data_IF_487280411894
#
_entry.id   IF_487280411894
#
_cell.length_a   1.000
_cell.length_b   1.000
_cell.length_c   1.000
_cell.angle_alpha   90.00
_cell.angle_beta   90.00
_cell.angle_gamma   90.00
#
_symmetry.space_group_name_H-M   'P 1'
#
loop_
_entity.id
_entity.type
_entity.pdbx_description
1 polymer ?
#
# COMPACT_ATOMS: atom_id res chain seq x y z
N UNK A 1 26.04 16.51 87.02
CA UNK A 1 25.33 15.01 87.18
C UNK A 1 25.45 14.13 86.00
N UNK A 2 26.21 13.39 85.94
CA UNK A 2 26.59 12.09 86.24
C UNK A 2 25.40 11.05 85.73
N UNK A 3 25.60 10.61 84.64
CA UNK A 3 25.26 8.61 84.12
C UNK A 3 25.41 8.58 82.65
N UNK A 4 26.54 8.62 82.16
CA UNK A 4 27.00 6.94 81.80
C UNK A 4 25.72 6.16 81.25
N UNK A 5 26.18 5.34 79.90
CA UNK A 5 26.05 3.81 79.76
C UNK A 5 24.95 3.89 78.60
N UNK A 6 25.21 3.71 77.55
CA UNK A 6 25.50 1.89 76.91
C UNK A 6 25.89 1.93 75.54
N UNK A 7 27.23 1.46 75.28
CA UNK A 7 27.40 1.07 73.70
C UNK A 7 26.63 0.15 73.37
N UNK A 8 25.93 0.11 72.47
CA UNK A 8 25.36 -1.29 71.46
C UNK A 8 25.99 -1.17 70.11
N UNK A 9 26.86 -2.27 69.84
CA UNK A 9 27.04 -3.03 68.60
C UNK A 9 26.28 -3.68 67.74
N UNK A 10 26.21 -2.67 66.46
CA UNK A 10 25.60 -3.35 65.24
C UNK A 10 26.59 -3.63 64.25
N UNK A 11 26.39 -5.31 64.16
CA UNK A 11 27.69 -5.95 62.81
C UNK A 11 26.52 -5.45 62.16
N UNK A 12 27.18 -4.45 60.79
CA UNK A 12 26.45 -4.81 59.55
C UNK A 12 27.26 -5.02 58.64
N UNK A 13 26.95 -6.22 58.26
CA UNK A 13 27.90 -7.43 57.47
C UNK A 13 27.82 -6.67 55.94
N UNK A 14 29.29 -6.23 55.72
CA UNK A 14 29.31 -6.47 54.06
C UNK A 14 29.46 -7.26 53.10
N UNK A 15 28.06 -7.80 52.84
CA UNK A 15 28.02 -7.95 51.34
C UNK A 15 28.56 -7.31 50.25
N UNK A 16 29.81 -7.52 50.14
CA UNK A 16 30.32 -7.35 48.50
C UNK A 16 29.37 -8.08 47.45
N UNK A 17 28.32 -7.60 47.10
CA UNK A 17 27.98 -7.70 45.53
C UNK A 17 28.17 -8.42 44.71
N UNK A 18 29.15 -9.16 43.70
CA UNK A 18 29.41 -8.81 42.62
C UNK A 18 28.16 -8.49 41.58
N UNK A 19 28.63 -7.39 41.17
CA UNK A 19 27.76 -7.24 39.88
C UNK A 19 28.04 -7.92 38.71
N UNK A 20 27.46 -9.19 38.34
CA UNK A 20 27.48 -9.81 37.48
C UNK A 20 27.22 -9.26 35.88
N UNK A 21 28.08 -8.96 35.01
CA UNK A 21 27.34 -8.29 33.90
C UNK A 21 26.30 -8.57 33.38
N UNK A 22 24.70 -7.61 33.11
CA UNK A 22 23.95 -8.36 32.59
C UNK A 22 24.31 -8.62 30.78
N UNK A 23 24.17 -9.60 30.30
CA UNK A 23 24.31 -9.72 28.98
C UNK A 23 23.27 -8.97 28.66
N UNK A 24 23.11 -8.25 28.05
CA UNK A 24 22.69 -7.44 26.31
C UNK A 24 22.67 -8.70 25.86
N UNK A 25 21.57 -9.85 25.68
CA UNK A 25 21.16 -10.21 24.57
C UNK A 25 20.16 -8.75 24.05
N UNK A 26 20.95 -8.37 23.24
CA UNK A 26 20.31 -7.12 22.18
C UNK A 26 20.14 -8.23 21.19
N UNK A 27 19.07 -8.86 20.52
CA UNK A 27 19.26 -9.48 19.28
C UNK A 27 19.63 -8.83 18.29
N UNK A 28 20.79 -9.54 17.82
CA UNK A 28 21.15 -8.52 16.72
C UNK A 28 20.53 -9.05 15.55
N UNK A 29 19.17 -9.20 15.21
CA UNK A 29 18.15 -9.42 14.59
C UNK A 29 17.37 -8.03 13.17
N UNK A 30 18.74 -7.40 13.10
CA UNK A 30 18.08 -6.52 12.22
C UNK A 30 19.39 -6.15 11.12
N UNK A 31 18.68 -5.68 10.02
CA UNK A 31 19.66 -4.79 9.11
C UNK A 31 20.10 -5.80 7.95
N UNK A 32 20.41 -7.11 8.26
CA UNK A 32 21.18 -7.93 6.99
C UNK A 32 19.87 -8.82 6.51
N UNK A 33 18.43 -8.76 6.73
CA UNK A 33 17.34 -9.17 5.70
C UNK A 33 16.69 -8.27 4.94
N UNK A 34 16.89 -7.10 4.98
CA UNK A 34 16.07 -6.05 4.15
C UNK A 34 17.09 -5.85 2.78
N UNK A 35 18.14 -6.09 2.61
CA UNK A 35 18.77 -5.69 1.59
C UNK A 35 18.99 -7.54 0.81
N UNK A 36 19.21 -8.65 1.24
CA UNK A 36 19.24 -9.96 0.36
C UNK A 36 17.72 -10.42 -0.01
N UNK A 37 17.01 -9.93 0.72
CA UNK A 37 15.31 -9.97 0.06
C UNK A 37 15.11 -9.29 -1.26
N UNK A 38 15.90 -8.29 -1.42
CA UNK A 38 15.69 -7.72 -2.53
C UNK A 38 16.30 -8.20 -4.19
N UNK A 39 17.57 -9.00 -3.94
CA UNK A 39 18.12 -9.66 -4.98
C UNK A 39 16.96 -11.04 -5.30
N UNK A 40 15.94 -11.37 -4.24
CA UNK A 40 15.54 -12.85 -4.94
C UNK A 40 14.46 -12.43 -5.61
N UNK A 41 14.31 -13.04 -6.98
CA UNK A 41 12.69 -12.67 -7.71
C UNK A 41 11.54 -13.47 -6.68
N UNK A 42 11.20 -12.41 -6.93
CA UNK A 42 9.44 -12.38 -6.77
C UNK A 42 8.57 -13.16 -7.69
N UNK A 43 7.03 -13.96 -7.11
CA UNK A 43 6.15 -14.92 -7.54
C UNK A 43 4.63 -14.06 -7.51
N UNK A 44 4.42 -14.32 -6.08
CA UNK A 44 3.02 -13.89 -5.46
C UNK A 44 3.38 -12.16 -4.76
N UNK A 45 2.91 -11.79 -5.53
CA UNK A 45 2.19 -10.24 -5.02
C UNK A 45 0.90 -9.98 -4.70
N UNK A 46 0.60 -10.26 -3.32
CA UNK A 46 -0.79 -10.02 -2.64
C UNK A 46 -1.07 -8.56 -2.53
N UNK A 47 -2.52 -7.91 -2.60
CA UNK A 47 -2.65 -6.26 -2.66
C UNK A 47 -4.22 -6.21 -2.06
N UNK A 48 -4.50 -5.19 -1.45
CA UNK A 48 -6.09 -4.58 -1.20
C UNK A 48 -6.14 -3.07 -0.67
N UNK A 49 -7.20 -2.95 -0.27
CA UNK A 49 -7.72 -1.78 0.34
C UNK A 49 -8.75 -1.86 1.30
N UNK A 50 -9.26 -0.87 1.89
CA UNK A 50 -10.61 -0.68 2.76
C UNK A 50 -10.31 -1.52 3.53
N UNK A 51 -9.88 -1.51 4.63
CA UNK A 51 -9.70 -2.31 6.04
C UNK A 51 -10.41 -1.55 7.41
N UNK A 52 -11.16 -1.13 7.41
CA UNK A 52 -11.78 -0.70 9.06
C UNK A 52 -11.53 -1.83 9.72
N UNK A 53 -10.26 -1.09 10.67
CA UNK A 53 -10.30 -1.98 11.92
C UNK A 53 -11.23 -2.17 13.15
N UNK A 54 -11.73 -1.43 12.94
CA UNK A 54 -13.54 -2.19 14.26
C UNK A 54 -14.33 -2.84 13.27
N UNK A 55 -14.06 -3.45 12.02
CA UNK A 55 -15.09 -4.95 11.09
C UNK A 55 -13.94 -5.81 11.58
N UNK A 56 -14.75 -7.44 11.38
CA UNK A 56 -14.02 -8.28 11.42
C UNK A 56 -13.38 -8.33 10.07
N UNK A 57 -12.33 -9.02 10.06
CA UNK A 57 -10.97 -8.86 9.03
C UNK A 57 -10.34 -10.43 8.53
N UNK A 58 -11.79 -10.98 8.13
CA UNK A 58 -11.63 -12.78 8.37
C UNK A 58 -10.57 -13.22 6.75
N UNK A 59 -10.37 -12.23 5.71
CA UNK A 59 -9.26 -12.30 4.58
C UNK A 59 -8.18 -12.85 5.13
N UNK A 60 -7.55 -12.37 6.86
CA UNK A 60 -6.24 -12.32 6.65
C UNK A 60 -5.46 -13.71 6.52
N UNK A 61 -6.10 -14.51 6.80
CA UNK A 61 -5.90 -16.23 7.41
C UNK A 61 -5.92 -16.47 5.32
N UNK A 62 -6.73 -16.27 5.06
CA UNK A 62 -6.30 -16.84 3.50
C UNK A 62 -5.71 -16.13 2.67
N UNK A 63 -5.17 -14.79 3.21
CA UNK A 63 -3.86 -14.18 2.41
C UNK A 63 -2.60 -14.71 3.07
N UNK A 64 -2.55 -14.94 4.23
CA UNK A 64 -1.24 -15.62 4.79
C UNK A 64 -1.23 -17.16 4.33
N UNK A 65 -2.06 -17.95 3.86
CA UNK A 65 -2.21 -19.23 3.09
C UNK A 65 -1.57 -19.08 2.07
N UNK A 66 -1.80 -17.75 1.56
CA UNK A 66 -1.61 -17.86 -0.01
C UNK A 66 0.15 -17.95 -0.39
N UNK A 67 0.44 -17.36 1.14
CA UNK A 67 2.35 -17.25 1.07
C UNK A 67 2.67 -16.18 0.20
N UNK A 68 2.28 -15.15 0.14
CA UNK A 68 2.53 -14.06 -0.89
C UNK A 68 4.30 -13.39 -0.51
N UNK A 69 5.18 -13.65 -1.50
CA UNK A 69 6.25 -12.66 -1.57
C UNK A 69 6.40 -10.89 -1.13
N UNK A 70 5.06 -10.35 -1.53
CA UNK A 70 5.16 -9.01 -1.00
C UNK A 70 4.27 -8.67 -0.71
N UNK A 71 3.22 -7.93 0.39
CA UNK A 71 1.62 -7.67 0.36
C UNK A 71 2.19 -6.04 -0.07
N UNK A 72 0.70 -5.38 -0.62
CA UNK A 72 0.98 -4.18 -1.13
C UNK A 72 -0.68 -3.54 -0.46
N UNK A 73 -0.33 -2.83 0.75
CA UNK A 73 -1.27 -1.77 1.00
C UNK A 73 -1.71 -0.72 -0.27
N UNK A 74 -3.05 -0.92 -0.87
CA UNK A 74 -3.62 0.51 -1.70
C UNK A 74 -4.51 1.46 -1.01
N UNK A 75 -4.33 1.86 0.58
CA UNK A 75 -4.82 2.77 1.26
C UNK A 75 -6.14 2.10 2.08
N UNK A 76 -7.00 2.98 2.88
CA UNK A 76 -7.72 2.87 3.69
C UNK A 76 -7.08 1.67 4.40
N UNK A 77 -6.22 1.54 4.80
CA UNK A 77 -5.30 0.62 6.01
C UNK A 77 -6.35 0.73 7.14
N UNK A 78 -6.62 1.78 7.38
CA UNK A 78 -7.69 1.90 8.63
C UNK A 78 -9.03 2.89 7.65
N UNK A 79 -9.65 3.23 9.01
CA UNK A 79 -10.67 4.02 8.77
C UNK A 79 -10.33 5.47 9.68
N UNK A 80 -9.72 6.04 9.26
CA UNK A 80 -9.11 7.40 10.10
C UNK A 80 -9.80 8.75 10.42
N UNK A 81 -10.13 9.00 9.10
CA UNK A 81 -11.38 10.80 9.38
C UNK A 81 -11.51 11.32 10.43
N UNK A 82 -9.76 11.77 10.73
CA UNK A 82 -9.23 12.92 12.00
C UNK A 82 -8.29 13.60 12.00
N UNK A 83 -8.73 14.71 12.20
CA UNK A 83 -7.14 15.65 12.24
C UNK A 83 -6.56 15.67 13.23
N UNK A 84 -7.14 14.72 14.39
CA UNK A 84 -6.47 14.81 15.90
C UNK A 84 -5.30 12.89 15.21
N UNK A 85 -4.13 13.74 15.47
CA UNK A 85 -3.19 12.56 15.12
C UNK A 85 -2.99 11.12 16.24
N UNK A 86 -3.23 11.57 17.66
CA UNK A 86 -3.30 10.74 18.19
C UNK A 86 -4.60 9.44 18.10
N UNK A 87 -5.68 9.99 17.28
CA UNK A 87 -6.74 9.32 16.70
C UNK A 87 -6.20 8.15 15.83
N UNK A 88 -5.39 8.89 14.73
CA UNK A 88 -5.09 8.32 13.46
C UNK A 88 -3.83 7.24 14.51
N UNK A 89 -3.28 7.38 15.06
CA UNK A 89 -2.02 6.90 15.57
C UNK A 89 -2.93 5.37 16.25
N UNK A 90 -3.49 5.65 17.62
CA UNK A 90 -4.61 4.24 17.54
C UNK A 90 -5.04 3.65 16.78
N UNK A 91 -5.68 4.20 15.88
CA UNK A 91 -6.51 3.35 14.82
C UNK A 91 -5.27 2.10 13.98
N UNK A 92 -4.49 2.89 13.71
CA UNK A 92 -2.81 2.36 13.42
C UNK A 92 -2.47 0.99 14.28
N UNK A 93 -2.62 1.45 15.48
CA UNK A 93 -2.18 0.34 16.32
C UNK A 93 -3.15 -0.70 16.23
N UNK A 94 -4.60 0.08 16.23
CA UNK A 94 -5.68 -1.06 16.27
C UNK A 94 -5.16 -2.21 15.33
N UNK A 95 -5.45 -2.14 14.29
CA UNK A 95 -4.71 -2.61 12.75
C UNK A 95 -3.71 -3.49 13.17
N UNK A 96 -2.44 -2.94 13.72
CA UNK A 96 -1.54 -3.62 13.46
C UNK A 96 -0.96 -4.56 14.82
N UNK A 97 -1.84 -4.38 15.45
CA UNK A 97 -2.21 -5.14 16.73
C UNK A 97 -3.41 -6.60 16.03
N UNK A 98 -3.71 -7.16 15.09
CA UNK A 98 -4.71 -7.63 14.58
C UNK A 98 -3.48 -9.43 14.56
N UNK A 99 -3.70 -10.40 14.93
CA UNK A 99 -2.78 -11.53 15.42
C UNK A 99 -2.68 -11.73 13.76
N UNK A 100 -3.52 -12.17 13.18
CA UNK A 100 -3.59 -12.97 12.05
C UNK A 100 -2.73 -11.77 11.23
N UNK A 101 -3.27 -10.34 11.10
CA UNK A 101 -1.80 -9.66 9.96
C UNK A 101 -0.64 -9.06 10.46
N UNK A 102 -0.56 -9.71 12.60
CA UNK A 102 1.09 -9.93 12.64
C UNK A 102 1.77 -11.21 11.98
N UNK A 103 1.07 -12.34 12.03
CA UNK A 103 1.38 -13.57 11.49
C UNK A 103 1.75 -13.20 9.65
N UNK A 104 1.14 -12.72 8.69
CA UNK A 104 1.43 -11.83 7.86
C UNK A 104 2.94 -11.18 7.45
N UNK A 105 2.63 -10.13 8.63
CA UNK A 105 3.81 -8.93 8.91
C UNK A 105 5.12 -10.23 9.23
N UNK A 106 5.08 -11.22 10.04
CA UNK A 106 6.29 -11.57 10.44
C UNK A 106 6.88 -12.93 8.83
N UNK A 107 5.95 -13.00 8.01
CA UNK A 107 6.60 -13.88 6.74
C UNK A 107 6.45 -13.45 5.44
N UNK A 108 5.91 -11.89 5.78
CA UNK A 108 6.13 -11.43 4.09
C UNK A 108 5.95 -9.60 4.45
N UNK A 109 7.34 -9.08 3.31
CA UNK A 109 7.63 -7.77 3.88
C UNK A 109 6.21 -7.06 3.40
N UNK A 110 5.67 -6.16 3.97
CA UNK A 110 4.50 -4.90 3.70
C UNK A 110 5.16 -3.61 3.24
N UNK A 111 4.71 -3.30 2.13
CA UNK A 111 4.66 -1.92 1.78
C UNK A 111 3.34 -1.47 1.35
N UNK A 112 2.88 -0.58 0.92
CA UNK A 112 2.20 0.44 0.56
C UNK A 112 1.91 1.99 0.55
N UNK A 113 0.78 2.52 0.39
CA UNK A 113 0.52 3.99 0.13
C UNK A 113 -0.96 4.03 1.17
N UNK A 114 -1.13 5.10 1.87
CA UNK A 114 -2.63 5.47 2.00
C UNK A 114 -3.48 5.68 0.68
N UNK A 115 -5.29 6.10 1.33
CA UNK A 115 -5.99 6.57 0.21
C UNK A 115 -6.76 7.79 1.66
N UNK A 116 -7.81 8.18 1.22
CA UNK A 116 -7.95 9.22 2.08
C UNK A 116 -8.41 8.91 3.21
N UNK A 117 -9.01 8.15 3.77
CA UNK A 117 -9.74 7.96 5.08
C UNK A 117 -8.20 7.95 6.11
N UNK A 118 -7.45 6.79 5.78
CA UNK A 118 -5.89 6.86 6.58
C UNK A 118 -5.37 7.91 6.40
N UNK A 119 -5.15 8.99 5.37
CA UNK A 119 -5.06 10.55 5.16
C UNK A 119 -5.41 11.48 5.56
N UNK A 120 -6.57 10.88 6.55
CA UNK A 120 -7.12 11.40 8.08
C UNK A 120 -8.83 12.34 7.18
N UNK A 121 -8.94 12.24 5.82
CA UNK A 121 -9.91 12.76 5.85
C UNK A 121 -10.82 12.28 4.13
N UNK A 122 -11.90 12.17 3.98
CA UNK A 122 -12.36 11.69 2.93
C UNK A 122 -12.58 12.26 2.14
N UNK A 123 -12.50 11.93 0.70
CA UNK A 123 -12.09 12.56 -0.48
C UNK A 123 -10.87 13.85 -0.19
N UNK A 124 -9.45 13.69 0.89
CA UNK A 124 -8.68 14.98 0.98
C UNK A 124 -8.18 14.95 -0.16
N UNK A 125 -7.52 16.28 -0.77
CA UNK A 125 -6.48 16.31 -0.99
C UNK A 125 -5.25 17.19 -0.19
N UNK A 126 -4.60 17.84 -1.34
CA UNK A 126 -3.74 18.97 -0.40
C UNK A 126 -3.82 20.29 0.20
N UNK A 127 -5.33 20.27 0.52
CA UNK A 127 -5.86 21.36 1.29
C UNK A 127 -5.97 20.52 2.64
N UNK A 128 -5.95 19.39 2.93
CA UNK A 128 -5.84 18.67 4.23
C UNK A 128 -4.59 19.17 5.01
N UNK A 129 -4.75 20.34 5.94
CA UNK A 129 -4.26 20.79 7.27
C UNK A 129 -3.11 19.97 7.89
N UNK A 130 -3.09 18.40 7.90
CA UNK A 130 -2.38 17.00 8.22
C UNK A 130 -1.83 16.50 7.89
N UNK A 131 -1.88 16.48 6.55
CA UNK A 131 -1.03 15.76 5.33
C UNK A 131 0.33 15.16 6.24
N UNK A 132 1.34 16.29 6.54
CA UNK A 132 2.32 15.76 7.08
C UNK A 132 2.49 15.17 8.14
N UNK A 133 2.02 15.17 8.97
CA UNK A 133 1.94 14.92 10.24
C UNK A 133 1.03 13.29 9.94
N UNK A 134 0.01 12.95 9.00
CA UNK A 134 -0.35 12.19 8.86
C UNK A 134 0.61 10.93 7.72
N UNK A 135 1.57 11.40 7.20
CA UNK A 135 2.61 10.90 6.36
C UNK A 135 3.35 10.02 7.04
N UNK A 136 4.09 10.73 8.44
CA UNK A 136 4.66 9.87 9.34
C UNK A 136 3.78 8.89 10.09
N UNK A 137 2.95 8.72 10.37
CA UNK A 137 1.80 7.93 10.93
C UNK A 137 1.93 6.65 9.84
N UNK A 138 1.12 6.72 8.98
CA UNK A 138 1.47 5.70 7.64
C UNK A 138 2.74 5.15 7.64
N UNK A 139 3.71 6.01 7.60
CA UNK A 139 5.22 5.65 7.68
C UNK A 139 5.57 4.86 8.99
N UNK A 140 4.89 4.95 10.07
CA UNK A 140 5.54 4.40 11.29
C UNK A 140 4.22 2.68 10.91
N UNK A 141 3.07 2.88 10.42
CA UNK A 141 2.38 1.53 10.17
C UNK A 141 2.93 0.68 9.37
N UNK A 142 3.52 1.33 8.46
CA UNK A 142 4.45 0.17 7.09
C UNK A 142 5.72 0.00 7.68
N UNK A 143 5.79 0.62 9.36
CA UNK A 143 7.75 -0.30 9.67
C UNK A 143 8.56 0.75 8.45
N UNK A 144 8.54 1.81 8.03
CA UNK A 144 9.37 2.65 7.29
C UNK A 144 10.63 3.31 8.48
N UNK A 145 11.60 2.85 7.81
CA UNK A 145 12.81 3.05 8.83
C UNK A 145 12.75 4.95 8.79
N UNK A 146 13.36 5.10 9.86
CA UNK A 146 13.77 6.58 10.58
C UNK A 146 14.63 7.19 9.98
N UNK A 147 15.48 6.65 9.57
CA UNK A 147 16.58 6.85 8.47
C UNK A 147 16.30 7.33 7.01
N UNK A 148 15.24 6.47 6.67
CA UNK A 148 14.48 6.49 4.88
C UNK A 148 14.62 8.20 4.61
N UNK A 149 14.90 7.92 3.33
CA UNK A 149 14.73 9.46 2.56
C UNK A 149 13.10 9.81 2.73
N UNK A 150 12.44 8.51 2.49
CA UNK A 150 10.40 8.96 2.43
C UNK A 150 10.25 9.80 3.46
N UNK A 151 10.99 9.71 4.90
CA UNK A 151 10.69 10.63 5.78
C UNK A 151 10.77 11.95 5.84
N UNK A 152 11.78 12.39 4.84
CA UNK A 152 11.95 13.79 3.86
C UNK A 152 11.31 14.26 3.55
N UNK A 153 10.81 13.53 2.56
CA UNK A 153 10.72 13.71 0.93
C UNK A 153 8.71 13.92 1.66
N UNK A 154 8.26 15.51 0.84
CA UNK A 154 6.29 15.54 0.68
C UNK A 154 6.24 14.05 -0.33
N UNK A 155 5.08 13.68 0.40
CA UNK A 155 4.73 12.72 -0.05
C UNK A 155 4.66 11.25 0.33
N UNK A 156 3.72 10.36 0.18
CA UNK A 156 3.99 8.91 0.51
C UNK A 156 4.52 7.83 -0.22
N UNK A 157 4.94 8.63 -1.33
CA UNK A 157 4.78 7.83 -2.79
C UNK A 157 6.74 7.09 -2.94
N UNK A 158 6.07 5.97 -3.44
CA UNK A 158 7.83 5.03 -3.16
C UNK A 158 8.16 4.56 -4.36
N UNK A 159 9.06 3.58 -4.36
CA UNK A 159 9.38 2.18 -5.41
C UNK A 159 10.25 1.46 -4.30
N UNK A 160 9.66 0.18 -5.03
CA UNK A 160 10.36 -1.38 -4.34
C UNK A 160 11.11 -1.98 -5.24
N UNK A 161 12.18 -3.22 -5.65
CA UNK A 161 12.57 -3.59 -6.38
C UNK A 161 13.28 -4.75 -6.26
N UNK A 162 12.88 -5.81 -6.81
CA UNK A 162 12.49 -7.18 -6.46
C UNK A 162 13.27 -7.57 -7.59
N UNK A 163 14.57 -8.63 -6.97
CA UNK A 163 14.83 -9.56 -8.48
C UNK A 163 15.87 -9.85 -9.52
N UNK A 164 16.81 -10.75 -9.44
CA UNK A 164 17.55 -10.06 -10.32
C UNK A 164 17.25 -9.71 -12.03
N UNK A 165 18.50 -8.77 -12.84
CA UNK A 165 17.51 -8.66 -14.14
C UNK A 165 17.60 -10.12 -14.99
N UNK A 166 15.88 -9.82 -15.78
CA UNK A 166 15.21 -11.08 -16.28
C UNK A 166 13.85 -11.73 -15.59
N UNK A 167 14.18 -11.77 -14.31
CA UNK A 167 13.41 -11.80 -13.19
C UNK A 167 12.60 -10.58 -12.34
N UNK A 168 12.82 -9.63 -13.07
CA UNK A 168 12.77 -7.84 -11.84
C UNK A 168 11.87 -7.36 -12.01
N UNK A 169 10.96 -7.47 -10.67
CA UNK A 169 10.15 -6.82 -10.40
C UNK A 169 10.21 -5.30 -9.67
N UNK A 170 9.60 -4.59 -10.35
CA UNK A 170 9.65 -3.25 -10.16
C UNK A 170 8.12 -2.63 -9.42
N UNK A 171 7.50 -2.01 -7.92
CA UNK A 171 6.42 -2.09 -7.57
C UNK A 171 6.60 -0.62 -7.27
N UNK A 172 5.93 0.17 -8.30
CA UNK A 172 5.33 2.47 -8.15
C UNK A 172 4.49 1.86 -7.16
N UNK A 173 4.83 2.54 -6.37
CA UNK A 173 3.59 3.36 -5.43
C UNK A 173 3.26 4.64 -5.20
N UNK A 174 2.09 5.26 -5.73
CA UNK A 174 1.58 6.39 -6.40
C UNK A 174 0.78 6.81 -4.87
N UNK A 175 1.47 8.35 -3.95
CA UNK A 175 0.58 8.78 -3.74
C UNK A 175 -0.53 9.56 -4.62
N UNK A 176 -1.60 9.68 -4.25
CA UNK A 176 -3.01 9.70 -4.63
C UNK A 176 -3.64 11.18 -4.12
N UNK A 177 -3.24 11.31 -2.69
CA UNK A 177 -3.91 12.05 -1.81
C UNK A 177 -2.57 13.21 -1.97
N UNK A 178 -1.97 13.61 -1.70
CA UNK A 178 -0.57 14.52 -0.75
C UNK A 178 -0.98 15.93 -1.25
N UNK A 179 -0.77 15.78 -2.94
CA UNK A 179 -0.44 16.84 -4.10
C UNK A 179 -1.83 17.07 -4.66
N UNK A 180 -2.78 16.02 -5.00
CA UNK A 180 -4.04 16.20 -5.29
C UNK A 180 -4.91 17.38 -5.35
N UNK A 181 -5.11 17.95 -6.38
CA UNK A 181 -5.85 19.12 -6.32
C UNK A 181 -7.49 19.00 -5.93
N UNK A 182 -8.21 19.99 -4.84
CA UNK A 182 -9.34 19.74 -4.13
C UNK A 182 -10.86 18.89 -6.00
N UNK A 183 -11.11 18.24 -5.07
CA UNK A 183 -12.21 17.56 -6.18
C UNK A 183 -13.23 18.59 -6.19
N UNK A 184 -13.45 18.76 -7.91
CA UNK A 184 -14.71 19.50 -8.42
C UNK A 184 -15.88 18.71 -8.06
N UNK A 185 -17.17 19.37 -7.43
CA UNK A 185 -18.59 18.74 -7.33
C UNK A 185 -19.74 19.30 -8.05
N UNK A 186 -20.73 18.97 -8.91
CA UNK A 186 -21.40 19.42 -8.86
C UNK A 186 -22.98 18.84 -8.16
N UNK A 187 -23.77 19.13 -7.96
CA UNK A 187 -24.68 18.35 -7.20
C UNK A 187 -23.92 17.14 -6.34
N UNK A 188 -22.76 17.83 -5.45
CA UNK A 188 -22.42 16.21 -4.57
C UNK A 188 -21.82 15.07 -5.35
N UNK A 189 -21.60 15.38 -6.60
CA UNK A 189 -21.28 14.54 -7.89
C UNK A 189 -19.58 14.86 -7.66
N UNK A 190 -18.81 14.34 -8.26
CA UNK A 190 -17.46 14.36 -8.68
C UNK A 190 -17.44 14.64 -10.39
N UNK A 191 -17.49 15.73 -10.74
CA UNK A 191 -17.12 16.07 -12.14
C UNK A 191 -15.75 16.26 -12.27
N UNK A 192 -15.43 16.02 -13.80
CA UNK A 192 -13.93 16.29 -14.48
C UNK A 192 -13.80 17.99 -14.30
N UNK A 193 -12.36 17.70 -13.67
CA UNK A 193 -11.68 19.43 -13.81
C UNK A 193 -10.32 19.01 -14.24
N UNK A 194 -10.34 19.27 -15.98
CA UNK A 194 -9.30 19.02 -16.93
C UNK A 194 -8.08 20.40 -16.23
N UNK A 195 -8.26 21.17 -15.23
CA UNK A 195 -7.16 22.51 -14.65
C UNK A 195 -6.48 21.97 -13.47
N UNK A 196 -7.29 20.86 -13.36
CA UNK A 196 -6.64 19.83 -11.82
C UNK A 196 -5.70 18.96 -12.04
N UNK A 197 -4.55 18.45 -10.91
CA UNK A 197 -3.80 17.60 -10.68
C UNK A 197 -3.77 16.37 -9.87
N UNK A 198 -3.42 15.20 -10.38
CA UNK A 198 -3.03 14.01 -9.35
C UNK A 198 -1.99 14.23 -8.09
N UNK A 199 -0.28 14.47 -8.56
CA UNK A 199 0.89 13.95 -8.27
C UNK A 199 1.84 15.28 -8.43
N UNK A 200 1.42 16.18 -8.87
CA UNK A 200 1.74 17.37 -8.03
C UNK A 200 3.31 16.91 -8.83
N UNK A 201 3.95 18.45 -9.23
CA UNK A 201 5.62 18.00 -9.83
C UNK A 201 6.72 17.63 -9.85
N UNK A 202 6.43 17.25 -8.06
CA UNK A 202 7.65 16.52 -7.73
C UNK A 202 7.67 15.02 -7.84
N UNK A 203 6.50 14.74 -7.59
CA UNK A 203 6.32 13.06 -7.88
C UNK A 203 6.01 12.68 -9.47
N UNK A 204 5.71 13.40 -10.17
CA UNK A 204 5.51 13.50 -11.64
C UNK A 204 7.03 13.25 -12.56
N UNK A 205 7.49 14.27 -12.08
CA UNK A 205 8.73 14.23 -12.20
C UNK A 205 10.18 12.64 -11.75
N UNK A 206 9.70 12.26 -10.14
CA UNK A 206 9.96 11.39 -9.92
C UNK A 206 9.20 9.91 -10.48
N UNK A 207 8.56 9.88 -11.12
CA UNK A 207 7.71 8.44 -11.79
C UNK A 207 8.51 8.51 -13.04
N UNK A 208 8.42 9.61 -13.33
CA UNK A 208 9.23 9.60 -15.15
C UNK A 208 10.93 9.08 -14.61
N UNK A 209 11.26 9.28 -13.83
CA UNK A 209 12.60 8.72 -13.76
C UNK A 209 13.02 7.14 -13.19
N UNK A 210 11.22 6.97 -12.90
CA UNK A 210 11.74 5.19 -12.02
C UNK A 210 11.06 4.51 -13.67
N UNK A 211 10.25 5.03 -14.51
CA UNK A 211 10.28 4.57 -15.69
C UNK A 211 11.33 4.04 -16.71
N UNK A 212 11.69 5.58 -16.85
CA UNK A 212 12.67 5.87 -18.20
C UNK A 212 13.95 4.78 -17.98
N UNK A 213 14.14 4.10 -19.07
CA UNK A 213 15.11 3.06 -19.25
C UNK A 213 15.35 2.03 -17.83
N UNK A 214 13.94 2.05 -17.18
CA UNK A 214 14.12 1.00 -16.29
C UNK A 214 14.12 -0.15 -17.18
N UNK A 215 15.10 -1.56 -15.89
CA UNK A 215 15.19 -2.79 -16.37
C UNK A 215 14.17 -3.91 -15.84
N UNK A 216 13.58 -3.42 -14.91
CA UNK A 216 12.45 -4.44 -14.48
C UNK A 216 11.70 -4.95 -15.89
N UNK A 217 11.47 -6.49 -15.40
CA UNK A 217 10.45 -6.96 -16.59
C UNK A 217 9.34 -6.89 -16.10
N UNK A 218 8.60 -6.66 -15.28
CA UNK A 218 7.76 -6.28 -14.97
C UNK A 218 7.33 -5.06 -14.08
N UNK A 219 6.08 -4.20 -14.49
CA UNK A 219 5.90 -3.06 -13.67
C UNK A 219 4.89 -2.91 -12.71
N UNK A 220 4.80 -3.10 -11.55
CA UNK A 220 3.13 -2.82 -10.90
C UNK A 220 3.40 -1.72 -10.43
N UNK A 221 1.88 -1.03 -10.57
CA UNK A 221 2.03 0.64 -10.26
C UNK A 221 0.81 0.77 -9.29
N UNK A 222 1.09 1.28 -8.34
CA UNK A 222 0.14 1.22 -7.16
C UNK A 222 -0.87 2.63 -7.14
N UNK A 223 -2.37 2.66 -7.19
CA UNK A 223 -2.31 3.60 -6.64
C UNK A 223 -3.95 3.46 -5.64
N UNK A 224 -3.86 4.19 -5.02
CA UNK A 224 -5.43 4.56 -3.82
C UNK A 224 -6.89 4.35 -4.40
N UNK A 225 -6.92 5.32 -5.25
CA UNK A 225 -8.05 5.59 -6.29
C UNK A 225 -7.56 5.23 -7.97
N UNK A 226 -9.33 4.35 -8.77
CA UNK A 226 -9.02 3.81 -9.85
C UNK A 226 -8.15 4.87 -10.60
N UNK A 227 -7.72 4.20 -11.70
CA UNK A 227 -6.86 4.62 -12.58
C UNK A 227 -7.55 4.33 -14.16
N UNK A 228 -8.15 3.62 -14.60
CA UNK A 228 -8.99 3.45 -15.26
C UNK A 228 -10.49 3.66 -15.57
N UNK A 229 -11.42 3.34 -14.99
CA UNK A 229 -12.73 3.62 -15.07
C UNK A 229 -12.61 5.14 -15.04
N UNK A 230 -13.98 5.56 -16.19
CA UNK A 230 -14.38 6.66 -16.32
C UNK A 230 -15.83 7.20 -15.83
N UNK A 231 -16.25 5.99 -15.73
CA UNK A 231 -17.77 6.59 -15.31
C UNK A 231 -18.57 6.87 -14.50
N UNK A 232 -17.94 5.60 -13.27
CA UNK A 232 -18.67 5.69 -12.43
C UNK A 232 -18.71 7.27 -11.55
N UNK A 233 -19.26 7.55 -10.40
CA UNK A 233 -19.50 9.32 -9.92
C UNK A 233 -18.68 9.37 -8.65
N UNK A 234 -18.02 8.51 -7.87
CA UNK A 234 -16.91 8.69 -6.73
C UNK A 234 -15.51 8.65 -7.60
N UNK A 235 -15.05 8.96 -6.50
CA UNK A 235 -13.15 9.56 -6.92
C UNK A 235 -12.71 8.54 -7.94
N UNK A 236 -11.98 9.16 -8.92
CA UNK A 236 -10.86 8.25 -9.74
C UNK A 236 -9.94 9.35 -10.65
N UNK A 237 -8.95 8.49 -11.16
CA UNK A 237 -8.20 9.80 -11.76
C UNK A 237 -8.84 10.33 -12.93
N UNK A 238 -10.29 10.30 -13.17
CA UNK A 238 -10.88 10.52 -14.71
C UNK A 238 -11.46 11.93 -13.95
N UNK A 239 -11.57 12.21 -12.68
CA UNK A 239 -11.59 13.71 -12.21
C UNK A 239 -10.86 14.54 -12.87
N UNK A 240 -10.01 13.97 -13.15
CA UNK A 240 -8.67 14.98 -13.57
C UNK A 240 -8.02 14.53 -14.66
N UNK A 241 -8.56 14.44 -15.57
CA UNK A 241 -8.67 13.86 -17.61
C UNK A 241 -6.91 14.46 -18.11
N UNK A 242 -7.07 15.41 -17.20
CA UNK A 242 -5.44 15.91 -17.96
C UNK A 242 -3.96 15.37 -17.25
N UNK A 243 -4.02 14.95 -16.16
CA UNK A 243 -3.57 14.23 -15.28
C UNK A 243 -3.37 13.05 -15.51
N UNK A 244 -4.64 12.32 -15.96
CA UNK A 244 -5.06 11.12 -16.18
C UNK A 244 -3.81 10.68 -17.53
N UNK A 245 -4.73 11.68 -18.72
CA UNK A 245 -3.28 11.46 -19.84
C UNK A 245 -2.33 12.01 -19.45
N UNK A 246 -1.70 12.19 -18.86
CA UNK A 246 -0.22 12.52 -18.95
C UNK A 246 0.52 11.35 -17.95
N UNK A 247 -0.41 10.76 -17.19
CA UNK A 247 -0.05 9.32 -16.97
C UNK A 247 0.17 8.59 -18.31
N UNK A 248 -1.16 8.01 -19.24
CA UNK A 248 -1.09 7.45 -19.66
C UNK A 248 -0.33 7.91 -21.14
N UNK A 249 0.29 8.97 -21.25
CA UNK A 249 1.28 9.67 -22.04
C UNK A 249 2.84 8.93 -21.17
N UNK A 250 2.73 9.22 -20.49
CA UNK A 250 4.04 8.83 -19.42
C UNK A 250 4.37 7.87 -19.87
N UNK A 251 3.81 6.52 -19.69
CA UNK A 251 3.28 5.13 -19.75
C UNK A 251 3.88 4.35 -21.36
N UNK A 252 2.90 5.61 -22.28
CA UNK A 252 3.63 5.05 -23.90
C UNK A 252 4.51 6.10 -24.07
N UNK A 253 5.28 6.98 -23.33
CA UNK A 253 6.46 7.53 -23.72
C UNK A 253 8.03 6.40 -23.62
N UNK A 254 7.71 5.81 -22.04
CA UNK A 254 8.59 5.38 -21.83
C UNK A 254 8.70 3.74 -22.01
N UNK A 255 7.80 3.24 -22.29
CA UNK A 255 7.47 1.73 -22.73
C UNK A 255 7.79 1.07 -21.62
N UNK A 256 7.41 1.27 -20.20
CA UNK A 256 8.13 -0.52 -18.89
C UNK A 256 7.40 -1.10 -19.76
N UNK A 257 8.03 -2.55 -19.49
CA UNK A 257 7.89 -3.57 -19.50
C UNK A 257 6.77 -4.28 -18.72
N UNK A 258 5.91 -4.89 -19.08
CA UNK A 258 4.81 -5.43 -18.12
C UNK A 258 4.12 -4.76 -17.64
N UNK A 259 4.02 -3.14 -17.77
CA UNK A 259 2.90 -2.77 -17.11
C UNK A 259 1.67 -3.05 -16.67
N UNK A 260 1.15 -2.77 -15.41
CA UNK A 260 -0.32 -2.68 -15.12
C UNK A 260 -0.40 -1.74 -14.08
N UNK A 261 -1.64 -1.53 -13.76
CA UNK A 261 -2.19 -0.33 -12.33
C UNK A 261 -2.96 -2.03 -11.15
N UNK A 262 -2.78 -1.60 -10.00
CA UNK A 262 -3.51 -1.65 -8.98
C UNK A 262 -4.33 -0.61 -8.32
N UNK A 263 -5.19 -1.18 -7.68
CA UNK A 263 -6.26 0.09 -7.14
C UNK A 263 -7.28 -0.29 -6.20
N UNK A 264 -7.43 0.80 -5.15
CA UNK A 264 -8.25 0.64 -3.70
C UNK A 264 -9.61 1.31 -3.99
N UNK A 265 -10.11 1.90 -3.08
CA UNK A 265 -11.27 3.12 -2.54
C UNK A 265 -12.49 2.36 -2.86
N UNK A 266 -12.40 2.20 -3.89
CA UNK A 266 -14.09 1.23 -4.16
C UNK A 266 -15.24 0.46 -3.46
N UNK A 267 -14.93 -0.11 -2.89
CA UNK A 267 -15.51 -1.25 -1.85
C UNK A 267 -15.90 -2.34 -2.37
N UNK A 268 -15.24 -2.24 -3.73
CA UNK A 268 -15.28 -3.80 -4.91
C UNK A 268 -14.24 -4.34 -5.55
N UNK A 269 -14.40 -4.95 -6.47
CA UNK A 269 -13.42 -5.34 -6.93
C UNK A 269 -13.43 -5.63 -8.71
N UNK A 270 -12.83 -5.27 -9.64
CA UNK A 270 -12.90 -5.72 -11.12
C UNK A 270 -11.78 -5.48 -11.56
N UNK A 271 -11.34 -5.89 -12.95
CA UNK A 271 -10.73 -5.40 -14.05
C UNK A 271 -11.30 -4.72 -15.14
N UNK A 272 -10.17 -3.70 -15.22
CA UNK A 272 -10.13 -2.75 -16.14
C UNK A 272 -8.87 -3.04 -17.47
N UNK A 273 -9.26 -2.62 -19.15
CA UNK A 273 -8.32 -3.06 -19.43
C UNK A 273 -8.42 -1.58 -20.77
N UNK A 274 -7.06 -1.18 -21.19
CA UNK A 274 -7.34 -0.08 -22.25
C UNK A 274 -6.03 -0.70 -23.05
N UNK A 275 -6.27 -0.28 -24.10
CA UNK A 275 -5.15 -0.15 -25.21
C UNK A 275 -4.73 0.86 -25.72
N UNK A 276 -3.22 1.01 -25.36
CA UNK A 276 -2.72 2.63 -24.64
C UNK A 276 -2.15 2.78 -25.90
N UNK A 277 -2.25 3.66 -27.42
CA UNK A 277 -1.37 4.06 -28.43
C UNK A 277 0.43 3.88 -28.21
N UNK A 278 0.97 3.40 -28.94
CA UNK A 278 2.65 3.05 -28.94
C UNK A 278 2.92 2.33 -27.72
N UNK A 279 2.26 1.93 -26.92
CA UNK A 279 2.47 1.37 -25.91
C UNK A 279 3.20 -0.48 -26.30
N UNK A 280 2.06 -0.94 -27.25
CA UNK A 280 2.45 -2.41 -27.73
C UNK A 280 1.76 -3.55 -27.16
N UNK A 281 0.86 -3.13 -25.77
CA UNK A 281 0.38 -4.14 -25.00
C UNK A 281 -0.88 -3.87 -24.22
N UNK A 282 -1.55 -4.27 -23.93
CA UNK A 282 -2.89 -3.78 -23.73
C UNK A 282 -3.02 -3.26 -22.04
N UNK A 283 -2.99 -2.08 -21.59
CA UNK A 283 -2.50 -2.02 -19.94
C UNK A 283 -4.12 -2.65 -19.11
N UNK A 284 -3.73 -2.83 -18.07
CA UNK A 284 -4.74 -3.04 -16.87
C UNK A 284 -5.19 -2.37 -15.84
N UNK A 285 -5.69 -2.25 -15.53
CA UNK A 285 -5.99 -1.71 -13.59
C UNK A 285 -6.75 -2.33 -13.07
N UNK A 286 -6.27 -3.67 -11.97
CA UNK A 286 -6.91 -4.30 -11.24
C UNK A 286 -7.36 -3.22 -9.65
N UNK A 287 -8.48 -3.61 -9.77
CA UNK A 287 -9.03 -2.71 -8.48
C UNK A 287 -9.43 -3.99 -7.67
N UNK A 288 -8.96 -3.95 -6.54
CA UNK A 288 -9.02 -4.75 -5.24
C UNK A 288 -9.42 -3.80 -3.69
N UNK A 289 -10.75 -3.98 -3.30
CA UNK A 289 -11.10 -2.58 -2.06
C UNK A 289 -12.12 -3.71 -1.87
N UNK A 290 -11.90 -4.36 -0.56
CA UNK A 290 -13.05 -4.59 0.02
C UNK A 290 -12.33 -5.69 1.31
N UNK A 291 -11.79 -5.03 1.91
CA UNK A 291 -11.16 -6.46 2.85
C UNK A 291 -12.01 -6.37 4.09
N UNK A 292 -12.82 -5.79 4.70
CA UNK A 292 -13.49 -5.53 5.18
C UNK A 292 -14.77 -5.53 5.64
N UNK A 293 -15.35 -4.61 4.03
CA UNK A 293 -16.58 -4.22 3.67
C UNK A 293 -16.67 -4.18 2.11
N UNK A 294 -17.78 -4.03 1.69
CA UNK A 294 -18.25 -3.92 0.47
C UNK A 294 -19.79 -3.37 0.05
N UNK A 295 -19.98 -2.32 -1.39
CA UNK A 295 -20.89 -2.12 -1.73
C UNK A 295 -22.08 -3.12 -1.70
N UNK A 296 -22.89 -2.56 -1.46
CA UNK A 296 -24.21 -3.70 -2.15
C UNK A 296 -24.37 -3.59 -3.46
N UNK A 297 -24.23 -5.38 -3.91
CA UNK A 297 -24.33 -5.74 -4.93
C UNK A 297 -25.30 -4.32 -5.93
N UNK A 298 -24.94 -4.12 -7.10
CA UNK A 298 -25.18 -2.81 -8.00
C UNK A 298 -24.64 -2.82 -9.63
N UNK A 299 -25.32 -2.62 -10.30
CA UNK A 299 -24.55 -2.29 -11.52
C UNK A 299 -23.67 -0.98 -11.66
N UNK A 300 -22.47 -1.00 -11.80
CA UNK A 300 -21.58 0.38 -12.58
C UNK A 300 -21.24 0.64 -14.09
N UNK A 301 -21.50 1.57 -14.45
CA UNK A 301 -20.82 1.63 -15.71
C UNK A 301 -19.76 1.52 -15.68
N UNK A 302 -18.63 0.96 -16.76
CA UNK A 302 -17.01 1.14 -16.92
C UNK A 302 -17.00 0.48 -18.47
N UNK A 303 -17.02 0.96 -19.22
CA UNK A 303 -16.65 0.83 -20.86
C UNK A 303 -15.33 -0.29 -21.02
N UNK A 304 -14.73 -0.12 -19.94
CA UNK A 304 -13.35 -0.66 -19.79
C UNK A 304 -13.29 -1.99 -18.92
N UNK A 305 -14.27 -2.28 -18.39
CA UNK A 305 -14.35 -3.23 -17.55
C UNK A 305 -14.14 -4.95 -18.80
N UNK A 306 -13.32 -5.39 -17.84
CA UNK A 306 -13.30 -7.45 -17.98
C UNK A 306 -13.59 -8.05 -17.27
N UNK A 307 -14.56 -9.02 -18.08
CA UNK A 307 -15.38 -9.71 -16.74
C UNK A 307 -16.43 -9.21 -15.84
N UNK A 308 -16.21 -9.56 -14.95
CA UNK A 308 -17.56 -9.13 -13.78
C UNK A 308 -17.11 -8.27 -12.65
N UNK A 309 -18.31 -7.30 -12.15
CA UNK A 309 -17.54 -6.47 -10.97
C UNK A 309 -18.17 -7.80 -9.61
N UNK A 310 -17.11 -7.69 -8.63
CA UNK A 310 -17.30 -8.48 -7.57
C UNK A 310 -17.91 -7.41 -5.93
N UNK A 311 -18.62 -7.59 -5.99
CA UNK A 311 -19.22 -7.34 -4.55
C UNK A 311 -18.89 -7.82 -3.39
N UNK A 312 -17.73 -9.07 -3.12
CA UNK A 312 -18.12 -9.51 -2.00
C UNK A 312 -16.57 -9.24 -1.53
N UNK A 313 -16.33 -9.56 -0.12
CA UNK A 313 -15.36 -9.52 0.65
C UNK A 313 -14.11 -9.85 -0.16
N UNK A 314 -13.01 -9.03 -0.86
CA UNK A 314 -11.74 -9.73 -1.49
C UNK A 314 -10.43 -9.10 -1.36
N UNK A 315 -9.44 -9.85 -1.44
CA UNK A 315 -7.94 -9.14 -2.03
C UNK A 315 -7.59 -9.89 -3.36
N UNK A 316 -6.48 -9.20 -3.94
CA UNK A 316 -5.96 -9.29 -4.99
C UNK A 316 -4.49 -10.29 -5.17
N UNK A 317 -4.90 -11.03 -6.06
CA UNK A 317 -3.38 -12.22 -6.11
C UNK A 317 -3.08 -11.99 -7.49
N UNK A 318 -1.28 -11.55 -7.72
CA UNK A 318 -0.72 -11.70 -9.24
C UNK A 318 0.25 -12.65 -8.54
N UNK A 319 0.25 -14.06 -9.76
CA UNK A 319 1.31 -14.94 -9.62
C UNK A 319 1.84 -14.84 -11.18
N UNK A 320 3.43 -14.63 -10.88
CA UNK A 320 4.02 -14.41 -12.53
C UNK A 320 4.26 -15.33 -12.83
N UNK A 321 4.51 -15.83 -13.92
CA UNK A 321 5.07 -17.30 -14.56
C UNK A 321 6.29 -16.79 -15.42
N UNK A 322 7.51 -16.64 -14.71
CA UNK A 322 8.76 -16.60 -15.01
C UNK A 322 9.39 -17.40 -16.46
N UNK A 323 8.71 -18.94 -16.33
CA UNK A 323 8.85 -19.49 -17.33
C UNK A 323 8.39 -19.47 -18.81
N UNK A 324 7.11 -18.51 -18.51
CA UNK A 324 6.36 -18.46 -19.88
C UNK A 324 7.54 -17.33 -20.98
N UNK A 325 6.89 -17.70 -22.37
CA UNK A 325 7.60 -16.18 -23.24
C UNK A 325 6.65 -16.56 -23.93
N UNK A 326 6.25 -15.08 -23.81
CA UNK A 326 6.19 -14.02 -23.49
C UNK A 326 6.19 -14.75 -21.83
N UNK A 327 6.70 -13.60 -21.03
CA UNK A 327 5.79 -13.59 -19.51
C UNK A 327 4.67 -13.41 -19.34
N UNK A 328 4.41 -14.14 -18.57
CA UNK A 328 2.56 -13.99 -18.55
C UNK A 328 2.33 -13.47 -16.87
N UNK A 329 1.36 -13.26 -16.36
CA UNK A 329 0.67 -12.89 -14.84
C UNK A 329 -0.38 -13.70 -14.76
N UNK A 330 -0.75 -14.68 -13.92
CA UNK A 330 -2.59 -14.83 -13.61
C UNK A 330 -2.93 -13.97 -12.20
N UNK A 331 -3.89 -12.95 -12.46
CA UNK A 331 -4.26 -12.41 -11.54
C UNK A 331 -5.54 -12.75 -10.93
N UNK A 332 -5.88 -12.93 -9.53
CA UNK A 332 -7.34 -13.09 -8.66
C UNK A 332 -7.87 -12.73 -8.45
N UNK A 333 -8.54 -12.13 -8.31
CA UNK A 333 -9.50 -11.75 -7.16
C UNK A 333 -9.92 -12.73 -5.87
N UNK A 334 -9.67 -12.83 -5.01
CA UNK A 334 -10.08 -14.02 -4.25
C UNK A 334 -11.11 -13.57 -2.87
N UNK A 335 -11.24 -14.24 -2.08
CA UNK A 335 -11.99 -13.40 -0.96
C UNK A 335 -12.39 -14.80 0.27
N UNK A 336 -13.42 -14.86 1.15
CA UNK A 336 -12.73 -15.77 2.09
C UNK A 336 -13.10 -16.98 1.86
N UNK A 337 -12.53 -17.83 2.70
CA UNK A 337 -13.02 -19.34 2.63
C UNK A 337 -12.17 -20.25 1.67
N UNK A 338 -10.77 -19.26 0.74
CA UNK A 338 -9.96 -19.85 -0.37
C UNK A 338 -10.94 -19.66 -1.76
N UNK A 339 -12.03 -18.78 -1.54
CA UNK A 339 -12.71 -18.84 -2.78
C UNK A 339 -12.22 -17.28 -3.84
N UNK A 340 -12.26 -17.93 -5.16
CA UNK A 340 -11.47 -17.18 -6.32
C UNK A 340 -12.96 -16.60 -6.97
N UNK A 341 -13.05 -15.38 -6.94
CA UNK A 341 -14.38 -14.76 -7.80
C UNK A 341 -14.00 -13.94 -9.55
N UNK A 342 -12.38 -13.82 -9.65
CA UNK A 342 -12.49 -13.47 -10.59
C UNK A 342 -11.11 -13.90 -11.51
N UNK A 343 -10.49 -14.41 -12.57
CA UNK A 343 -9.48 -15.03 -12.63
C UNK A 343 -9.03 -14.27 -14.29
N UNK A 344 -7.99 -13.46 -14.26
CA UNK A 344 -7.71 -12.50 -15.54
C UNK A 344 -5.61 -13.26 -15.76
N UNK A 345 -5.85 -13.59 -17.07
CA UNK A 345 -4.54 -14.18 -17.82
C UNK A 345 -3.90 -12.69 -18.19
N UNK A 346 -2.66 -12.08 -17.79
CA UNK A 346 -2.08 -10.81 -18.82
C UNK A 346 -0.75 -11.73 -19.40
N UNK A 347 -0.05 -11.28 -20.26
CA UNK A 347 0.83 -11.42 -20.76
C UNK A 347 1.26 -9.88 -20.78
N UNK A 348 2.89 -9.85 -20.73
CA UNK A 348 3.57 -8.82 -20.36
C UNK A 348 4.55 -8.45 -21.87
#
# INVERSE_FOLDING_TARGET
MKKLLTLSLFAGIALAGCRTPKSDTSSTLSFKQADSSRTKAITKIAFGSCSDQKRPQPLWDDIVAQKPDVWVWLGDNIYGDSESMDTLRAKYAIQKSNPVYQQLRQLTPIIGVWDDHDYGVNDGGKEYPKRKESQQLMLDFLDVPSTSPLRQQEGGYSVHTYGPKGQRVKVILLDARYFRDPLKKENKVNVPDPSGDMLGEAQWKWLEQQLTKSDADVHIIGSGVQVLPEEHVYEKWANFPTARKRLLDLIAKTKPKGALFISGDRHMAEVSKVSVPGLGYDLFDITSSGLTHVSAPHVEANQYRVGDMVTKLNYGLITINWAAKPITATVRINGDEQATYLTQQISF
#
